data_IF_602177526846
#
_entry.id   IF_602177526846
#
_cell.length_a   1.000
_cell.length_b   1.000
_cell.length_c   1.000
_cell.angle_alpha   90.00
_cell.angle_beta   90.00
_cell.angle_gamma   90.00
#
_symmetry.space_group_name_H-M   'P 1'
#
loop_
_entity.id
_entity.type
_entity.pdbx_description
1 polymer ?
#
# COMPACT_ATOMS: atom_id res chain seq x y z
N UNK A 1 8.99 0.56 -2.16
CA UNK A 1 8.05 1.81 -0.85
C UNK A 1 7.00 2.46 -2.21
N UNK A 2 5.74 1.87 -1.87
CA UNK A 2 4.58 2.71 -2.89
C UNK A 2 3.68 3.39 -2.23
N UNK A 3 3.58 5.09 -1.98
CA UNK A 3 3.12 5.73 -1.86
C UNK A 3 1.38 5.50 -1.91
N UNK A 4 0.47 5.52 -1.42
CA UNK A 4 -0.94 5.69 -1.64
C UNK A 4 -1.67 7.06 -1.19
N UNK A 5 -3.00 7.30 -1.42
CA UNK A 5 -3.32 8.17 -1.05
C UNK A 5 -3.24 9.90 -1.47
N UNK A 6 -3.21 10.24 -0.23
CA UNK A 6 -2.68 11.71 -0.29
C UNK A 6 -1.00 12.20 -0.93
N UNK A 7 -0.43 10.69 -0.12
CA UNK A 7 1.23 10.44 -0.79
C UNK A 7 1.38 10.60 -2.00
N UNK A 8 0.50 9.79 -2.40
CA UNK A 8 0.72 9.03 -3.65
C UNK A 8 -0.12 10.36 -4.91
N UNK A 9 -0.96 10.97 -4.33
CA UNK A 9 -2.00 12.25 -5.44
C UNK A 9 -1.07 13.20 -5.01
N UNK A 10 -0.24 13.55 -4.26
CA UNK A 10 0.30 14.98 -4.06
C UNK A 10 0.03 15.73 -3.49
N UNK A 11 -0.97 15.48 -2.59
CA UNK A 11 -2.17 15.94 -1.59
C UNK A 11 -1.64 16.02 -0.46
N UNK A 12 -0.29 16.00 0.06
CA UNK A 12 -0.15 15.96 1.66
C UNK A 12 -0.51 17.42 1.98
N UNK A 13 -0.82 17.21 3.44
CA UNK A 13 -1.32 18.84 4.38
C UNK A 13 -0.69 17.91 5.63
N UNK A 14 -0.66 19.15 5.77
CA UNK A 14 0.44 19.35 7.94
C UNK A 14 0.59 18.21 8.79
N UNK A 15 -0.80 17.62 8.90
CA UNK A 15 -0.90 16.47 9.88
C UNK A 15 -1.53 14.95 8.77
N UNK A 16 -1.34 15.22 7.46
CA UNK A 16 -1.08 13.52 6.81
C UNK A 16 -0.58 12.50 7.44
N UNK A 17 -1.10 11.72 7.50
CA UNK A 17 -0.92 10.27 7.40
C UNK A 17 -0.14 10.15 6.17
N UNK A 18 1.19 8.72 6.28
CA UNK A 18 1.90 8.71 5.18
C UNK A 18 1.24 6.67 4.85
N UNK A 19 0.48 6.67 3.30
CA UNK A 19 0.03 5.54 3.34
C UNK A 19 0.97 4.76 2.53
N UNK A 20 1.24 3.93 2.75
CA UNK A 20 2.62 3.51 2.33
C UNK A 20 2.68 1.92 2.00
N UNK A 21 2.81 1.25 1.05
CA UNK A 21 2.80 -0.19 1.33
C UNK A 21 4.49 -0.54 0.72
N UNK A 22 5.08 -1.54 1.06
CA UNK A 22 6.38 -2.20 1.06
C UNK A 22 6.70 -3.48 -0.46
N UNK A 23 7.04 -3.47 -1.20
CA UNK A 23 7.09 -4.50 -1.95
C UNK A 23 8.66 -4.91 -2.42
N UNK A 24 9.06 -5.87 -2.77
CA UNK A 24 10.13 -6.72 -2.61
C UNK A 24 9.89 -7.88 -4.40
N UNK A 25 11.46 -7.90 -5.01
CA UNK A 25 11.57 -8.87 -5.89
C UNK A 25 12.40 -10.22 -6.13
N UNK A 26 12.70 -10.06 -4.55
CA UNK A 26 13.75 -11.25 -3.66
C UNK A 26 13.41 -12.44 -4.32
N UNK A 27 13.99 -13.33 -4.76
CA UNK A 27 13.54 -14.51 -5.55
C UNK A 27 13.48 -15.44 -3.58
N UNK A 28 12.96 -16.86 -3.80
CA UNK A 28 13.24 -17.64 -2.82
C UNK A 28 14.22 -18.04 -2.15
N UNK A 29 15.53 -18.45 -2.99
CA UNK A 29 16.54 -19.15 -2.79
C UNK A 29 17.74 -18.05 -2.46
N UNK A 30 17.59 -16.72 -1.73
CA UNK A 30 18.62 -15.75 -1.51
C UNK A 30 18.35 -15.56 0.23
N UNK A 31 19.74 -15.67 0.04
CA UNK A 31 20.43 -15.91 1.74
C UNK A 31 21.14 -14.51 1.61
N UNK A 32 21.10 -13.47 2.89
CA UNK A 32 22.16 -12.75 3.30
C UNK A 32 23.12 -13.37 3.93
N UNK A 33 24.47 -11.99 3.32
CA UNK A 33 26.40 -12.57 3.45
C UNK A 33 26.85 -11.84 4.82
N UNK A 34 25.66 -11.97 5.74
CA UNK A 34 26.24 -11.10 6.53
C UNK A 34 26.63 -11.45 7.55
N UNK A 35 26.68 -11.43 9.30
CA UNK A 35 27.23 -12.18 10.09
C UNK A 35 26.32 -13.51 10.35
N UNK A 36 24.86 -12.92 10.48
CA UNK A 36 23.51 -13.65 10.73
C UNK A 36 23.00 -13.88 9.26
N UNK A 37 23.17 -15.55 8.73
CA UNK A 37 22.35 -15.73 7.56
C UNK A 37 21.04 -15.45 7.88
N UNK A 38 20.02 -15.06 7.08
CA UNK A 38 18.63 -15.09 7.03
C UNK A 38 18.19 -15.13 5.76
N UNK A 39 17.02 -15.26 5.66
CA UNK A 39 16.31 -15.74 3.97
C UNK A 39 15.95 -14.14 3.78
N UNK A 40 16.29 -13.95 2.26
CA UNK A 40 16.29 -12.49 1.70
C UNK A 40 14.94 -12.06 2.15
N UNK A 41 13.66 -12.51 1.79
CA UNK A 41 12.47 -12.62 1.92
C UNK A 41 11.87 -11.41 3.62
N UNK A 42 12.67 -12.50 5.01
CA UNK A 42 12.75 -11.85 5.86
C UNK A 42 13.63 -10.76 6.56
N UNK A 43 14.82 -10.92 5.21
CA UNK A 43 15.27 -9.53 5.55
C UNK A 43 14.23 -8.20 5.08
N UNK A 44 13.68 -8.15 4.42
CA UNK A 44 12.85 -6.98 3.48
C UNK A 44 11.74 -6.97 4.53
N UNK A 45 11.17 -7.93 5.21
CA UNK A 45 9.90 -7.93 6.28
C UNK A 45 10.66 -7.28 7.61
N UNK A 46 12.19 -7.47 7.78
CA UNK A 46 12.76 -6.84 9.03
C UNK A 46 13.04 -5.31 8.67
N UNK A 47 13.64 -5.31 7.25
CA UNK A 47 13.45 -3.69 7.08
C UNK A 47 12.28 -2.69 6.99
N UNK A 48 11.22 -3.60 6.44
CA UNK A 48 9.81 -2.65 6.72
C UNK A 48 9.39 -2.35 8.09
N UNK A 49 9.51 -3.20 8.78
CA UNK A 49 9.45 -3.01 10.40
C UNK A 49 10.03 -1.94 10.82
N UNK A 50 11.36 -2.00 10.81
CA UNK A 50 12.30 -0.88 11.09
C UNK A 50 12.02 0.37 9.94
N UNK A 51 11.54 0.44 9.34
CA UNK A 51 10.94 1.47 8.63
C UNK A 51 9.81 1.88 9.41
N UNK A 52 8.86 1.61 9.68
CA UNK A 52 7.34 1.82 10.48
C UNK A 52 8.16 1.55 11.85
N UNK A 53 8.67 1.03 12.61
CA UNK A 53 9.29 1.74 13.58
C UNK A 53 9.81 2.87 13.63
N UNK A 54 10.93 3.22 12.86
CA UNK A 54 11.87 4.87 12.86
C UNK A 54 10.46 6.07 12.44
N UNK A 55 9.58 5.65 11.69
CA UNK A 55 8.45 6.73 11.98
C UNK A 55 7.48 6.81 12.86
N UNK A 56 6.98 5.48 13.51
CA UNK A 56 6.32 6.06 14.91
C UNK A 56 6.90 6.15 15.89
N UNK A 57 8.07 5.97 16.21
CA UNK A 57 8.87 6.50 17.52
C UNK A 57 9.03 7.60 17.74
N UNK A 58 8.16 7.99 19.17
CA UNK A 58 8.17 8.90 20.03
C UNK A 58 9.61 9.55 20.45
N UNK A 59 10.23 10.76 20.17
CA UNK A 59 11.31 11.12 20.58
C UNK A 59 10.66 12.25 21.69
N UNK A 60 12.05 13.16 21.97
CA UNK A 60 11.87 14.04 22.80
C UNK A 60 11.14 15.51 21.79
N UNK A 61 11.36 14.94 20.35
CA UNK A 61 10.52 15.73 19.73
C UNK A 61 9.00 15.36 18.72
N UNK A 62 8.75 14.50 19.39
CA UNK A 62 7.34 13.83 18.75
C UNK A 62 7.67 13.03 18.00
N UNK A 63 6.97 12.24 17.35
CA UNK A 63 6.80 10.88 16.03
C UNK A 63 6.93 12.24 14.92
N UNK A 64 7.92 11.16 13.73
CA UNK A 64 7.75 11.82 12.28
C UNK A 64 6.53 11.93 11.55
N UNK A 65 6.03 10.68 11.11
CA UNK A 65 4.55 10.54 10.41
C UNK A 65 4.10 9.74 11.49
N UNK A 66 2.62 9.54 11.14
CA UNK A 66 2.03 8.55 11.46
C UNK A 66 1.95 7.63 9.68
N UNK A 67 2.17 6.44 10.15
CA UNK A 67 2.26 5.58 8.87
C UNK A 67 1.05 4.69 8.73
N UNK A 68 0.08 4.53 7.51
CA UNK A 68 -0.85 3.86 7.51
C UNK A 68 -0.82 2.52 6.16
N UNK A 69 -0.39 1.52 6.85
CA UNK A 69 -0.22 0.38 5.80
C UNK A 69 -1.07 -0.77 5.53
N UNK A 70 -2.70 -0.06 5.56
CA UNK A 70 -3.81 -0.90 5.69
C UNK A 70 -4.13 -1.15 4.09
N UNK A 71 -3.59 -0.52 3.15
CA UNK A 71 -4.12 -0.61 1.70
C UNK A 71 -3.19 -1.76 1.01
N UNK A 72 -2.77 -2.34 2.09
CA UNK A 72 -1.47 -3.67 1.45
C UNK A 72 -2.41 -5.07 1.40
N UNK A 73 -2.04 -5.66 -0.17
CA UNK A 73 -2.68 -6.87 -0.04
C UNK A 73 -3.01 -7.54 1.29
N UNK A 74 -4.60 -7.96 1.22
CA UNK A 74 -4.93 -8.93 2.64
C UNK A 74 -5.49 -7.73 3.55
N UNK A 75 -5.03 -6.30 3.26
CA UNK A 75 -5.35 -5.28 4.51
C UNK A 75 -4.50 -6.05 5.97
N UNK A 76 -4.88 -5.42 7.10
CA UNK A 76 -4.21 -5.66 8.07
C UNK A 76 -3.86 -7.45 8.20
N UNK A 77 -4.49 -8.42 7.46
CA UNK A 77 -4.06 -9.82 7.67
C UNK A 77 -2.87 -9.78 6.98
N UNK A 78 -2.29 -9.60 5.95
CA UNK A 78 -1.58 -9.43 4.94
C UNK A 78 -0.33 -9.25 5.17
N UNK A 79 0.75 -9.76 4.96
CA UNK A 79 2.08 -9.92 4.87
C UNK A 79 2.58 -8.23 4.60
N UNK A 80 3.35 -7.88 5.41
CA UNK A 80 3.90 -6.20 5.37
C UNK A 80 4.55 -5.73 4.44
N UNK A 81 5.52 -6.68 3.93
CA UNK A 81 6.01 -7.05 2.38
C UNK A 81 5.86 -7.72 1.33
N UNK A 82 5.01 -7.62 0.48
CA UNK A 82 4.88 -8.62 -0.57
C UNK A 82 5.82 -8.72 -1.82
N UNK A 83 6.00 -9.84 -2.76
CA UNK A 83 6.79 -9.48 -3.82
C UNK A 83 6.01 -9.00 -4.65
N UNK A 84 6.54 -8.17 -5.58
CA UNK A 84 5.87 -7.38 -6.68
C UNK A 84 4.98 -8.44 -7.93
N UNK A 85 5.52 -10.05 -7.68
CA UNK A 85 4.84 -10.83 -8.58
C UNK A 85 3.11 -11.15 -7.59
N UNK A 86 3.98 -11.64 -6.26
CA UNK A 86 2.18 -11.61 -5.94
C UNK A 86 1.54 -10.64 -5.38
N UNK A 87 2.04 -9.39 -5.24
CA UNK A 87 0.83 -7.92 -5.56
C UNK A 87 0.54 -7.85 -6.87
N UNK A 88 0.76 -8.58 -8.22
CA UNK A 88 -0.08 -8.57 -9.39
C UNK A 88 -0.98 -9.68 -9.57
N UNK A 89 -0.36 -10.99 -8.89
CA UNK A 89 -1.78 -11.65 -8.69
C UNK A 89 -2.48 -11.17 -8.10
N UNK A 90 -2.69 -10.30 -6.44
CA UNK A 90 -3.67 -10.26 -6.23
C UNK A 90 -4.45 -9.16 -6.72
N UNK A 91 -3.61 -8.32 -7.39
CA UNK A 91 -4.36 -7.53 -7.70
C UNK A 91 -5.20 -7.95 -9.01
N UNK A 92 -5.01 -8.61 -9.91
CA UNK A 92 -5.83 -9.28 -10.77
C UNK A 92 -6.79 -10.42 -10.63
N UNK A 93 -7.08 -10.94 -9.81
CA UNK A 93 -7.49 -12.52 -8.59
C UNK A 93 -8.53 -11.88 -7.83
N UNK A 94 -7.99 -10.80 -6.92
CA UNK A 94 -8.71 -10.84 -5.40
C UNK A 94 -9.25 -9.64 -5.05
N UNK A 95 -8.47 -8.41 -5.80
CA UNK A 95 -8.66 -7.35 -4.88
C UNK A 95 -10.07 -6.60 -5.74
N UNK A 96 -10.91 -6.15 -4.78
CA UNK A 96 -12.04 -5.49 -5.20
C UNK A 96 -11.76 -4.40 -5.83
N UNK A 97 -12.78 -3.65 -6.31
CA UNK A 97 -12.68 -2.74 -6.79
C UNK A 97 -12.54 -0.97 -6.50
N UNK A 98 -12.87 -1.17 -5.12
CA UNK A 98 -12.54 0.29 -3.96
C UNK A 98 -10.90 -0.20 -4.38
N UNK A 99 -10.13 -0.88 -4.14
CA UNK A 99 -8.99 -1.58 -4.28
C UNK A 99 -8.02 -1.12 -5.59
N UNK A 100 -8.58 -1.22 -6.36
CA UNK A 100 -8.50 -0.69 -8.11
C UNK A 100 -8.61 0.64 -7.76
N UNK A 101 -9.21 1.35 -7.26
CA UNK A 101 -9.38 2.96 -6.95
C UNK A 101 -8.53 3.41 -6.16
N UNK A 102 -8.23 2.92 -4.93
CA UNK A 102 -6.91 3.19 -4.42
C UNK A 102 -6.14 2.96 -5.43
N UNK A 103 -5.46 1.40 -6.13
CA UNK A 103 -4.13 2.17 -6.89
C UNK A 103 -4.17 3.26 -7.99
N UNK A 104 -5.36 3.82 -8.19
CA UNK A 104 -5.50 4.94 -9.26
C UNK A 104 -4.17 6.11 -8.69
N UNK A 105 -4.27 6.15 -7.18
CA UNK A 105 -3.56 7.45 -7.06
C UNK A 105 -1.98 6.80 -6.56
N UNK A 106 -1.90 5.46 -6.44
CA UNK A 106 -0.73 4.56 -6.51
C UNK A 106 0.35 4.92 -6.84
N UNK A 107 1.76 5.18 -6.39
CA UNK A 107 2.93 5.46 -7.40
C UNK A 107 4.25 4.89 -6.31
N UNK A 108 5.29 4.94 -7.38
CA UNK A 108 6.75 4.65 -6.64
C UNK A 108 7.36 5.68 -5.95
N UNK A 109 7.51 5.78 -4.33
CA UNK A 109 8.12 6.90 -3.57
C UNK A 109 9.50 6.66 -3.41
N UNK A 110 9.69 5.53 -3.71
CA UNK A 110 11.24 4.77 -3.20
C UNK A 110 11.35 3.39 -3.69
N UNK A 111 12.62 3.26 -4.49
CA UNK A 111 12.54 1.80 -5.26
C UNK A 111 13.90 2.22 -6.40
N UNK A 112 14.40 0.98 -6.40
CA UNK A 112 15.58 0.76 -8.13
C UNK A 112 14.45 1.00 -9.11
N UNK A 113 15.29 1.31 -10.35
CA UNK A 113 14.39 1.30 -11.54
C UNK A 113 13.95 -0.10 -12.14
N UNK A 114 14.31 -1.00 -11.20
CA UNK A 114 13.70 -2.36 -11.88
C UNK A 114 12.34 -2.76 -11.11
N UNK A 115 12.68 -2.77 -10.13
CA UNK A 115 10.69 -2.59 -8.87
C UNK A 115 10.35 -1.35 -9.46
N UNK A 116 10.85 -0.34 -9.52
CA UNK A 116 9.70 1.07 -10.08
C UNK A 116 9.00 0.79 -11.26
N UNK A 117 9.74 0.10 -12.60
CA UNK A 117 9.01 -0.39 -14.05
C UNK A 117 8.38 -1.77 -13.43
N UNK A 118 8.76 -2.84 -12.78
CA UNK A 118 7.69 -3.46 -12.30
C UNK A 118 6.43 -3.29 -12.06
N UNK A 119 6.48 -2.32 -10.78
CA UNK A 119 5.11 -1.67 -10.29
C UNK A 119 4.25 -0.96 -11.09
N UNK A 120 4.91 -0.16 -12.18
CA UNK A 120 4.64 0.90 -13.24
C UNK A 120 3.44 -0.04 -14.25
N UNK A 121 4.17 -1.35 -14.43
CA UNK A 121 3.69 -2.29 -15.73
C UNK A 121 2.68 -2.91 -15.08
N UNK A 122 2.30 -3.44 -13.59
CA UNK A 122 1.30 -3.97 -12.70
C UNK A 122 0.16 -3.12 -12.79
N UNK A 123 0.55 -1.82 -12.25
CA UNK A 123 -0.69 -0.58 -12.34
C UNK A 123 -1.18 -0.48 -13.63
N UNK A 124 -0.64 0.08 -14.34
CA UNK A 124 -1.00 0.02 -16.00
C UNK A 124 -1.71 -0.64 -16.64
N UNK A 125 -1.84 -2.45 -16.26
CA UNK A 125 -2.22 -3.31 -16.75
C UNK A 125 -3.94 -3.55 -16.26
N UNK A 126 -3.87 -3.32 -14.87
CA UNK A 126 -4.70 -3.08 -13.55
C UNK A 126 -5.85 -2.01 -13.92
N UNK A 127 -5.44 -1.06 -14.04
CA UNK A 127 -6.00 0.67 -14.94
C UNK A 127 -6.65 -0.11 -16.63
N UNK A 128 -6.04 -0.80 -17.28
CA UNK A 128 -6.28 -1.32 -18.38
C UNK A 128 -7.41 -2.47 -18.65
N UNK A 129 -7.55 -2.99 -17.75
CA UNK A 129 -8.44 -3.90 -17.43
C UNK A 129 -10.14 -3.47 -17.94
N UNK A 130 -10.29 -4.56 -18.87
CA UNK A 130 -12.16 -3.98 -19.56
C UNK A 130 -12.95 -4.43 -18.29
N UNK A 131 -13.54 -3.29 -18.24
CA UNK A 131 -14.45 -3.24 -16.69
C UNK A 131 -16.23 -2.52 -17.94
N UNK A 132 -16.90 -3.55 -17.38
CA UNK A 132 -18.85 -3.37 -17.81
C UNK A 132 -18.50 -1.60 -17.03
N UNK A 133 -19.32 -0.73 -17.94
CA UNK A 133 -19.33 1.12 -17.39
C UNK A 133 -20.46 0.82 -16.52
N UNK A 134 -21.67 0.21 -16.36
CA UNK A 134 -22.40 0.36 -15.18
C UNK A 134 -22.86 -0.68 -14.15
N UNK A 135 -21.57 -1.50 -14.09
CA UNK A 135 -21.11 -2.35 -12.81
C UNK A 135 -20.55 -1.52 -12.23
N UNK A 136 -19.45 -1.19 -12.73
CA UNK A 136 -18.03 -0.02 -12.33
C UNK A 136 -18.91 0.96 -11.38
N UNK A 137 -19.42 2.02 -12.79
CA UNK A 137 -20.49 2.84 -11.97
C UNK A 137 -21.05 2.67 -10.65
N UNK A 138 -21.84 1.42 -10.63
CA UNK A 138 -23.06 1.39 -9.25
C UNK A 138 -21.99 0.82 -8.03
N UNK A 139 -20.80 -0.36 -8.53
CA UNK A 139 -19.59 -0.26 -7.41
C UNK A 139 -19.43 0.97 -6.64
N UNK A 140 -18.78 1.73 -7.88
CA UNK A 140 -17.84 2.85 -6.95
C UNK A 140 -19.39 4.25 -6.31
N UNK A 141 -20.53 4.20 -7.24
CA UNK A 141 -21.36 4.99 -6.40
C UNK A 141 -21.91 4.27 -4.66
N UNK A 142 -22.24 3.00 -4.70
CA UNK A 142 -22.77 2.04 -3.44
C UNK A 142 -21.26 2.42 -2.59
N UNK A 143 -20.15 2.16 -2.31
CA UNK A 143 -18.93 2.55 -1.66
C UNK A 143 -18.53 3.63 -1.60
N UNK A 144 -19.07 4.85 -2.14
CA UNK A 144 -18.75 6.10 -1.66
C UNK A 144 -20.13 6.37 -0.68
N UNK A 145 -21.14 5.94 -1.17
CA UNK A 145 -22.27 6.10 0.15
C UNK A 145 -21.72 5.29 1.35
N UNK A 146 -21.55 4.04 0.99
CA UNK A 146 -20.77 3.52 2.84
C UNK A 146 -20.02 4.70 3.40
N UNK A 147 -18.60 4.77 2.48
CA UNK A 147 -17.99 5.20 3.35
C UNK A 147 -18.48 7.02 3.46
N UNK A 148 -19.01 7.82 3.31
CA UNK A 148 -19.58 8.86 3.60
C UNK A 148 -20.53 8.45 4.84
N UNK A 149 -21.58 7.44 5.09
CA UNK A 149 -22.32 7.00 5.85
C UNK A 149 -21.26 6.57 7.34
N UNK A 150 -20.23 5.75 6.87
CA UNK A 150 -19.45 5.10 8.13
C UNK A 150 -18.51 6.49 8.64
N UNK A 151 -18.01 7.66 7.82
CA UNK A 151 -17.24 9.08 8.16
C UNK A 151 -18.39 9.71 8.88
N UNK A 152 -19.94 9.96 8.98
CA UNK A 152 -21.04 10.57 9.34
C UNK A 152 -21.03 9.97 10.69
N UNK A 153 -21.07 8.13 11.12
CA UNK A 153 -21.19 7.79 12.29
C UNK A 153 -19.55 8.31 13.18
N UNK A 154 -18.96 8.36 12.41
CA UNK A 154 -17.70 8.73 13.23
C UNK A 154 -17.28 10.10 14.25
N UNK A 155 -18.05 11.17 13.35
CA UNK A 155 -18.23 12.32 13.62
C UNK A 155 -18.95 12.58 14.63
N UNK A 156 -20.34 11.89 14.48
CA UNK A 156 -21.51 11.82 15.43
C UNK A 156 -21.17 10.81 16.97
N UNK A 157 -19.34 10.08 16.70
CA UNK A 157 -19.83 9.43 18.48
C UNK A 157 -18.14 10.63 18.56
N UNK A 158 -17.83 11.79 18.12
CA UNK A 158 -16.73 12.41 18.89
C UNK A 158 -17.44 13.69 19.56
N UNK A 159 -18.86 13.82 19.95
CA UNK A 159 -19.70 14.49 20.74
C UNK A 159 -20.21 14.01 21.66
#
# INVERSE_FOLDING_TARGET
MVGYGKLGGWELGYSSDLDLIFLHDCPMDVMTDGEREIDGRQFYLRLAQRIMHLFSTRTSSGILYEVDARLRPSGAAGMLVTSAEAFADYQKNEAWTWEHQALVRARVVYGDPQLTSQFDAVRRDIMTLAREGKTLQTEVREMRGENARASGQQASRSF
#
